data_IF_204005628780
#
_entry.id   IF_204005628780
#
_cell.length_a   1.000
_cell.length_b   1.000
_cell.length_c   1.000
_cell.angle_alpha   90.00
_cell.angle_beta   90.00
_cell.angle_gamma   90.00
#
_symmetry.space_group_name_H-M   'P 1'
#
loop_
_entity.id
_entity.type
_entity.pdbx_description
1 polymer ?
#
# COMPACT_ATOMS: atom_id res chain seq x y z
N UNK A 1 9.31 -21.50 1.92
CA UNK A 1 9.76 -20.94 2.61
C UNK A 1 10.32 -19.57 2.53
N UNK A 2 10.35 -18.66 3.65
CA UNK A 2 10.78 -17.78 4.15
C UNK A 2 11.95 -17.54 3.82
N UNK A 3 12.60 -16.57 2.98
CA UNK A 3 13.96 -16.47 2.92
C UNK A 3 14.08 -15.24 3.45
N UNK A 4 14.85 -15.62 5.06
CA UNK A 4 15.35 -14.49 5.75
C UNK A 4 15.53 -14.03 4.82
N UNK A 5 15.41 -12.33 4.60
CA UNK A 5 16.47 -11.76 4.29
C UNK A 5 17.63 -11.04 4.65
N UNK A 6 18.49 -10.71 3.93
CA UNK A 6 19.90 -10.52 4.72
C UNK A 6 19.61 -8.85 5.48
N UNK A 7 20.57 -8.37 6.58
CA UNK A 7 20.40 -7.50 7.37
C UNK A 7 20.68 -6.45 6.09
N UNK A 8 21.56 -6.40 4.96
CA UNK A 8 22.06 -5.31 3.86
C UNK A 8 20.80 -5.26 2.75
N UNK A 9 20.45 -6.12 2.70
CA UNK A 9 19.23 -5.71 1.57
C UNK A 9 17.79 -5.54 2.61
N UNK A 10 17.22 -6.02 3.83
CA UNK A 10 16.80 -5.13 4.49
C UNK A 10 16.95 -3.57 4.70
N UNK A 11 17.76 -3.38 5.29
CA UNK A 11 18.51 -1.71 5.15
C UNK A 11 18.52 -1.01 3.77
N UNK A 12 18.78 -1.74 2.63
CA UNK A 12 18.51 -0.79 1.31
C UNK A 12 17.18 -0.94 1.16
N UNK A 13 16.17 -1.90 1.16
CA UNK A 13 15.00 -1.59 1.00
C UNK A 13 14.42 -0.91 1.82
N UNK A 14 14.52 -0.80 3.13
CA UNK A 14 13.63 0.10 3.65
C UNK A 14 14.60 1.92 3.37
N UNK A 15 15.68 1.56 2.99
CA UNK A 15 15.74 3.45 1.94
C UNK A 15 14.77 3.36 0.65
N UNK A 16 15.18 2.01 0.13
CA UNK A 16 13.82 2.48 -1.30
C UNK A 16 12.71 3.10 -1.17
N UNK A 17 12.08 2.23 -0.06
CA UNK A 17 10.46 3.10 0.99
C UNK A 17 10.55 4.20 1.23
N UNK A 18 11.63 4.94 1.93
CA UNK A 18 11.69 6.00 2.54
C UNK A 18 11.83 6.80 1.79
N UNK A 19 12.28 6.87 0.27
CA UNK A 19 12.44 7.70 -0.94
C UNK A 19 11.11 7.72 -1.29
N UNK A 20 10.23 6.47 -1.78
CA UNK A 20 9.06 6.38 -2.13
C UNK A 20 7.78 7.69 -1.20
N UNK A 21 8.16 7.42 0.07
CA UNK A 21 7.47 8.18 0.93
C UNK A 21 7.89 9.29 1.26
N UNK A 22 8.27 9.60 1.08
CA UNK A 22 9.33 11.42 1.03
C UNK A 22 8.62 11.96 -0.76
N UNK A 23 8.49 11.38 -1.34
CA UNK A 23 7.88 11.57 -3.01
C UNK A 23 6.69 11.57 -2.55
N UNK A 24 5.68 11.14 -1.75
CA UNK A 24 4.64 11.13 -2.15
C UNK A 24 4.41 12.26 -0.96
N UNK A 25 4.78 12.80 0.11
CA UNK A 25 4.61 13.86 1.24
C UNK A 25 5.14 14.69 0.36
N UNK A 26 5.82 14.68 -0.94
CA UNK A 26 6.14 16.49 -1.76
C UNK A 26 5.18 16.49 -2.76
N UNK A 27 4.63 15.24 -3.03
CA UNK A 27 3.63 15.43 -4.07
C UNK A 27 1.97 15.60 -3.87
N UNK A 28 1.53 15.42 -2.68
CA UNK A 28 -0.08 15.25 -1.82
C UNK A 28 -0.31 15.75 -0.36
N UNK A 29 0.81 16.50 -0.28
CA UNK A 29 1.26 17.43 0.83
C UNK A 29 0.13 18.13 1.70
N UNK A 30 -0.40 19.00 0.09
CA UNK A 30 -1.57 19.50 0.57
C UNK A 30 -2.96 18.84 0.76
N UNK A 31 -2.67 17.25 0.43
CA UNK A 31 -4.12 16.47 0.89
C UNK A 31 -3.55 15.93 2.19
N UNK A 32 -2.46 15.23 2.51
CA UNK A 32 -1.89 14.81 3.99
C UNK A 32 -2.28 15.90 4.90
N UNK A 33 -2.28 17.38 4.87
CA UNK A 33 -2.30 18.04 6.14
C UNK A 33 -3.48 18.98 6.34
N UNK A 34 -4.83 18.00 5.86
CA UNK A 34 -6.26 18.82 5.82
C UNK A 34 -6.63 18.15 7.10
N UNK A 35 -7.66 18.34 7.61
CA UNK A 35 -8.19 18.03 8.78
C UNK A 35 -9.02 16.79 8.89
N UNK A 36 -9.25 16.94 7.42
CA UNK A 36 -10.24 15.65 7.15
C UNK A 36 -9.48 14.45 6.14
N UNK A 37 -8.55 14.42 6.42
CA UNK A 37 -7.60 13.52 5.63
C UNK A 37 -6.13 13.33 6.20
N UNK A 38 -5.88 13.88 7.52
CA UNK A 38 -4.52 13.61 7.82
C UNK A 38 -4.59 12.55 8.65
N UNK A 39 -5.55 11.70 9.42
CA UNK A 39 -5.83 10.14 9.82
C UNK A 39 -6.02 9.07 8.77
N UNK A 40 -6.59 9.53 7.67
CA UNK A 40 -6.02 8.30 6.50
C UNK A 40 -5.07 8.53 6.12
N UNK A 41 -4.07 9.29 5.82
CA UNK A 41 -2.49 9.76 5.57
C UNK A 41 -1.83 8.99 6.87
N UNK A 42 -2.33 9.11 7.76
CA UNK A 42 -1.36 8.67 9.34
C UNK A 42 -1.35 7.31 9.34
N UNK A 43 -2.55 6.88 9.05
CA UNK A 43 -3.39 5.59 8.67
C UNK A 43 -2.11 4.63 7.36
N UNK A 44 -2.37 5.44 6.13
CA UNK A 44 -1.29 5.12 5.16
C UNK A 44 0.20 4.36 5.59
N UNK A 45 0.63 5.75 6.14
CA UNK A 45 2.03 5.74 6.19
C UNK A 45 2.64 4.94 7.17
N UNK A 46 2.07 4.97 8.48
CA UNK A 46 2.23 3.99 9.80
C UNK A 46 1.44 2.69 9.97
N UNK A 47 0.71 2.44 8.94
CA UNK A 47 0.14 1.25 9.09
C UNK A 47 0.05 0.76 8.12
N UNK A 48 -0.15 1.08 6.53
CA UNK A 48 -0.38 0.36 5.42
C UNK A 48 1.12 0.46 4.35
N UNK A 49 1.78 1.21 4.48
CA UNK A 49 3.35 1.19 3.86
C UNK A 49 4.69 1.10 4.95
N UNK A 50 4.15 0.51 6.12
CA UNK A 50 4.84 0.40 7.20
C UNK A 50 5.74 -0.94 6.84
N UNK A 51 6.76 -1.24 7.12
CA UNK A 51 7.78 -2.40 6.71
C UNK A 51 7.95 -3.31 8.38
N UNK A 52 8.16 -2.37 9.36
CA UNK A 52 7.79 -2.89 11.14
C UNK A 52 6.67 -3.75 11.06
N UNK A 53 7.23 -5.37 11.48
CA UNK A 53 6.13 -6.18 11.52
C UNK A 53 5.59 -6.49 9.84
N UNK A 54 5.78 -6.00 9.27
CA UNK A 54 5.27 -6.50 7.74
C UNK A 54 5.13 -8.05 7.40
N UNK A 55 6.22 -8.48 7.92
CA UNK A 55 6.09 -10.62 7.73
C UNK A 55 5.64 -10.90 7.75
N UNK A 56 5.32 -10.47 9.49
CA UNK A 56 4.82 -11.31 10.67
C UNK A 56 2.78 -10.53 10.29
N UNK A 57 2.90 -9.83 9.77
CA UNK A 57 1.38 -9.35 9.12
C UNK A 57 0.72 -10.22 8.43
N UNK A 58 1.82 -9.76 7.22
CA UNK A 58 1.19 -10.43 5.81
C UNK A 58 1.33 -12.21 6.15
N UNK A 59 1.72 -12.72 7.25
CA UNK A 59 1.71 -13.97 7.69
C UNK A 59 0.29 -14.36 8.29
N UNK A 60 0.10 -13.42 9.27
CA UNK A 60 -1.30 -13.26 10.21
C UNK A 60 -2.36 -13.20 9.02
N UNK A 61 -2.45 -12.42 7.92
CA UNK A 61 -3.39 -11.71 7.03
C UNK A 61 -3.24 -13.06 6.15
N UNK A 62 -2.70 -13.59 5.50
CA UNK A 62 -2.94 -15.04 4.48
C UNK A 62 -3.92 -15.88 5.39
N UNK A 63 -2.93 -16.38 6.77
CA UNK A 63 -3.59 -17.50 7.28
C UNK A 63 -4.58 -17.01 7.56
N UNK A 64 -5.34 -15.92 8.07
CA UNK A 64 -6.82 -15.69 8.67
C UNK A 64 -7.43 -15.66 7.34
N UNK A 65 -7.53 -14.87 5.99
CA UNK A 65 -8.10 -15.59 4.98
C UNK A 65 -7.99 -16.55 4.41
N UNK A 66 -7.37 -17.95 4.45
CA UNK A 66 -7.51 -19.01 4.43
C UNK A 66 -8.60 -19.76 4.95
N UNK A 67 -8.53 -19.56 6.70
CA UNK A 67 -9.72 -19.84 7.08
C UNK A 67 -11.14 -19.47 7.30
N UNK A 68 -11.08 -18.11 6.05
CA UNK A 68 -12.75 -17.28 6.54
C UNK A 68 -13.09 -17.53 5.11
N UNK A 69 -11.98 -17.24 3.99
CA UNK A 69 -12.55 -17.17 2.44
C UNK A 69 -13.72 -17.98 1.92
N UNK A 70 -13.54 -19.43 2.69
CA UNK A 70 -14.73 -19.95 1.90
C UNK A 70 -16.65 -19.49 2.71
N UNK A 71 -16.21 -18.43 3.72
CA UNK A 71 -17.68 -17.65 4.40
C UNK A 71 -18.22 -16.36 4.10
N UNK A 72 -17.12 -15.93 2.98
CA UNK A 72 -17.13 -14.70 2.19
C UNK A 72 -17.94 -14.64 1.07
N UNK A 73 -18.63 -13.76 0.61
CA UNK A 73 -19.04 -13.42 -0.84
C UNK A 73 -18.05 -13.41 -1.35
N UNK A 74 -18.25 -13.79 -2.71
CA UNK A 74 -17.21 -13.95 -3.59
C UNK A 74 -16.46 -12.59 -4.30
N UNK A 75 -17.56 -11.28 -4.28
CA UNK A 75 -16.50 -9.98 -4.76
C UNK A 75 -16.25 -9.42 -3.29
N UNK A 76 -16.22 -10.35 -1.76
CA UNK A 76 -15.19 -9.59 -0.60
C UNK A 76 -14.14 -10.50 -0.74
N UNK A 77 -14.49 -11.91 -1.52
CA UNK A 77 -12.95 -12.68 -1.75
C UNK A 77 -11.85 -11.94 -2.74
N UNK A 78 -12.91 -12.17 -3.94
CA UNK A 78 -11.68 -10.99 -5.27
C UNK A 78 -11.41 -9.90 -4.45
N UNK A 79 -11.99 -8.94 -3.92
CA UNK A 79 -11.53 -7.64 -3.53
C UNK A 79 -10.23 -8.06 -2.11
N UNK A 80 -9.85 -9.56 -1.24
CA UNK A 80 -9.37 -9.32 -0.48
C UNK A 80 -7.95 -9.98 -1.52
N UNK A 81 -8.16 -10.93 -2.61
CA UNK A 81 -7.25 -11.45 -3.34
C UNK A 81 -6.56 -9.73 -3.79
N UNK A 82 -6.98 -9.46 -4.47
CA UNK A 82 -6.73 -8.20 -4.94
C UNK A 82 -5.68 -7.31 -4.15
N UNK A 83 -5.87 -7.15 -2.68
CA UNK A 83 -5.24 -6.28 -1.62
C UNK A 83 -3.60 -7.79 -1.63
N UNK A 84 -3.79 -9.04 -1.89
CA UNK A 84 -2.66 -9.78 -1.63
C UNK A 84 -1.91 -9.70 -2.48
N UNK A 85 -2.32 -9.85 -3.81
CA UNK A 85 -1.96 -9.42 -4.86
C UNK A 85 -0.96 -8.27 -4.76
N UNK A 86 -1.37 -6.67 -4.46
CA UNK A 86 -0.66 -5.46 -4.62
C UNK A 86 -0.15 -5.56 -3.44
N UNK A 87 -0.05 -6.70 -2.45
CA UNK A 87 0.87 -6.42 -1.17
C UNK A 87 2.14 -7.52 -2.34
N UNK A 88 2.01 -8.10 -2.75
CA UNK A 88 3.06 -9.12 -3.51
C UNK A 88 3.79 -8.26 -4.50
N UNK A 89 3.17 -7.59 -5.46
CA UNK A 89 4.27 -6.87 -6.14
C UNK A 89 4.80 -6.09 -5.62
N UNK A 90 4.28 -5.36 -4.80
CA UNK A 90 4.87 -4.10 -3.88
C UNK A 90 6.08 -4.46 -3.71
N UNK A 91 5.98 -5.64 -2.24
CA UNK A 91 7.27 -6.55 -2.12
C UNK A 91 8.01 -7.14 -2.93
N UNK A 92 8.15 -7.41 -3.68
CA UNK A 92 8.61 -8.00 -4.81
C UNK A 92 9.52 -6.96 -5.62
N UNK A 93 9.21 -5.70 -5.85
CA UNK A 93 9.36 -4.63 -6.37
C UNK A 93 10.06 -3.85 -5.95
N UNK A 94 9.63 -3.86 -4.28
CA UNK A 94 10.61 -2.95 -3.38
C UNK A 94 12.02 -3.70 -3.47
N UNK A 95 11.99 -5.28 -2.91
CA UNK A 95 13.18 -6.27 -2.57
C UNK A 95 13.92 -6.12 -3.99
N UNK A 96 13.89 -5.86 -5.18
CA UNK A 96 14.01 -5.90 -6.11
C UNK A 96 14.87 -4.59 -6.28
N UNK A 97 14.29 -3.67 -6.53
CA UNK A 97 14.77 -2.20 -5.86
C UNK A 97 15.83 -2.35 -4.93
N UNK A 98 15.89 -2.72 -4.06
CA UNK A 98 16.96 -3.01 -2.95
C UNK A 98 18.18 -3.83 -3.10
N UNK A 99 18.18 -4.63 -3.80
CA UNK A 99 19.14 -5.87 -4.37
C UNK A 99 19.71 -4.69 -5.57
N UNK A 100 18.95 -4.30 -6.38
CA UNK A 100 19.83 -3.40 -7.48
C UNK A 100 20.57 -2.09 -6.43
N UNK A 101 20.04 -1.26 -5.91
CA UNK A 101 20.67 -0.42 -5.19
C UNK A 101 22.02 -1.07 -4.21
N UNK A 102 21.99 -2.50 -3.87
CA UNK A 102 23.28 -2.89 -3.21
C UNK A 102 24.29 -3.55 -4.36
N UNK A 103 23.48 -3.49 -5.19
CA UNK A 103 24.33 -4.28 -6.66
C UNK A 103 25.41 -2.91 -7.31
N UNK A 104 24.85 -1.49 -6.96
CA UNK A 104 25.62 -0.55 -7.09
C UNK A 104 26.15 0.14 -5.79
N UNK A 105 26.79 -0.79 -4.80
CA UNK A 105 27.72 -0.27 -4.11
C UNK A 105 26.96 0.43 -3.10
N UNK A 106 25.68 0.51 -2.73
CA UNK A 106 24.96 1.14 -1.98
C UNK A 106 25.47 1.22 -0.32
N UNK A 107 25.94 1.70 0.55
CA UNK A 107 26.55 1.72 2.08
C UNK A 107 25.32 1.91 2.68
N UNK A 108 24.61 1.06 3.91
CA UNK A 108 24.15 1.68 5.20
C UNK A 108 23.73 2.84 5.53
N UNK A 109 23.00 3.58 5.44
CA UNK A 109 22.88 4.73 6.22
C UNK A 109 22.82 6.06 5.32
N UNK A 110 23.44 5.63 3.97
CA UNK A 110 23.43 6.59 2.62
C UNK A 110 21.72 6.71 2.49
N UNK A 111 21.75 7.81 2.20
CA UNK A 111 20.41 8.53 1.97
C UNK A 111 20.68 8.65 0.11
N UNK A 112 19.85 8.00 -0.89
CA UNK A 112 19.63 8.67 -2.27
C UNK A 112 18.78 9.61 -1.96
N UNK A 113 18.54 10.56 -3.64
CA UNK A 113 17.61 11.94 -3.73
C UNK A 113 16.58 10.73 -4.56
N UNK A 114 15.52 11.53 -5.12
CA UNK A 114 14.68 11.29 -5.63
C UNK A 114 14.91 10.68 -7.21
N UNK A 115 16.08 11.25 -7.95
CA UNK A 115 16.31 11.27 -9.16
C UNK A 115 17.40 10.05 -8.98
N UNK A 116 18.48 10.19 -8.32
CA UNK A 116 18.80 8.83 -7.89
C UNK A 116 17.59 7.57 -7.89
N UNK A 117 16.78 7.56 -7.15
CA UNK A 117 15.34 6.67 -7.13
C UNK A 117 14.84 6.38 -8.51
N UNK A 118 14.41 7.76 -9.19
CA UNK A 118 13.79 7.48 -10.63
C UNK A 118 15.31 6.88 -11.46
N UNK A 119 15.96 6.92 -11.40
CA UNK A 119 17.36 6.03 -12.08
C UNK A 119 17.21 4.65 -11.70
N UNK A 120 16.94 4.89 -10.49
CA UNK A 120 17.11 2.73 -10.37
C UNK A 120 15.63 2.46 -10.60
N UNK A 121 14.42 3.15 -10.91
CA UNK A 121 13.20 2.74 -10.94
C UNK A 121 13.02 2.28 -12.29
N UNK A 122 14.26 3.11 -13.60
CA UNK A 122 13.62 2.71 -15.19
C UNK A 122 14.91 1.62 -15.13
N UNK A 123 15.95 1.62 -14.11
CA UNK A 123 17.30 1.03 -14.94
C UNK A 123 16.15 -0.65 -14.49
N UNK A 124 15.63 -0.75 -13.04
CA UNK A 124 15.40 -2.02 -12.63
C UNK A 124 13.89 -2.53 -13.66
N UNK A 125 13.17 -1.72 -14.66
CA UNK A 125 12.40 -2.24 -15.22
C UNK A 125 11.63 -2.44 -14.94
N UNK A 126 10.77 -3.46 -15.65
CA UNK A 126 9.39 -4.35 -15.18
C UNK A 126 7.63 -3.53 -15.50
N UNK A 127 7.83 -2.64 -16.22
CA UNK A 127 7.19 -1.71 -17.12
C UNK A 127 5.64 -2.02 -16.38
N UNK A 128 5.36 -3.39 -17.44
CA UNK A 128 4.18 -3.54 -17.46
C UNK A 128 3.59 -4.51 -15.56
N UNK A 129 4.93 -4.63 -14.96
CA UNK A 129 4.14 -4.95 -13.24
C UNK A 129 4.01 -3.81 -12.77
N UNK A 130 4.38 -3.08 -13.40
CA UNK A 130 4.66 -1.86 -12.57
C UNK A 130 3.13 -0.60 -13.13
N UNK A 131 2.36 -0.93 -14.42
CA UNK A 131 1.12 -0.31 -14.79
C UNK A 131 0.54 -1.52 -14.19
N UNK A 132 0.42 -2.70 -13.83
CA UNK A 132 -0.08 -3.47 -13.09
C UNK A 132 -0.43 -2.65 -11.62
N UNK A 133 0.24 -2.90 -11.10
CA UNK A 133 0.55 -2.05 -9.32
C UNK A 133 -0.09 -1.10 -9.61
N UNK A 134 -0.46 -0.12 -10.18
CA UNK A 134 -0.87 1.30 -10.35
C UNK A 134 -2.02 1.25 -10.80
N UNK A 135 -2.63 0.12 -11.86
CA UNK A 135 -4.10 0.03 -11.60
C UNK A 135 -4.68 -0.56 -10.87
N UNK A 136 -3.87 -1.81 -10.04
CA UNK A 136 -4.65 -2.06 -8.49
C UNK A 136 -4.42 -1.37 -7.31
N UNK A 137 -3.52 -0.22 -7.31
CA UNK A 137 -3.45 1.07 -6.33
C UNK A 137 -5.20 1.37 -6.82
N UNK A 138 -5.29 1.87 -7.73
CA UNK A 138 -6.46 2.62 -8.30
C UNK A 138 -7.75 2.65 -7.88
N UNK A 139 -7.58 1.36 -8.20
CA UNK A 139 -8.25 0.36 -7.56
C UNK A 139 -8.61 0.01 -6.41
N UNK A 140 -8.07 -0.08 -6.10
CA UNK A 140 -8.11 -0.19 -4.29
C UNK A 140 -8.70 1.16 -3.31
N UNK A 141 -7.71 2.07 -3.85
CA UNK A 141 -7.71 3.08 -3.39
C UNK A 141 -9.40 4.05 -3.42
N UNK A 142 -10.34 4.11 -4.77
CA UNK A 142 -11.61 4.16 -4.53
C UNK A 142 -12.31 3.23 -3.96
N UNK A 143 -12.18 2.02 -4.16
CA UNK A 143 -13.13 1.08 -3.31
C UNK A 143 -13.31 1.19 -1.95
N UNK A 144 -12.00 1.33 -1.28
CA UNK A 144 -11.95 1.60 0.22
C UNK A 144 -12.35 2.73 0.53
N UNK A 145 -13.01 3.72 -0.13
CA UNK A 145 -13.43 5.30 -0.59
C UNK A 145 -15.17 4.74 -0.36
N UNK A 146 -15.36 4.21 -1.32
CA UNK A 146 -16.76 3.91 -1.89
C UNK A 146 -17.25 2.77 -0.16
N UNK A 147 -16.50 1.93 0.17
CA UNK A 147 -16.67 0.90 1.08
C UNK A 147 -16.84 1.82 2.82
N UNK A 148 -15.86 2.24 2.78
CA UNK A 148 -16.32 3.40 4.12
C UNK A 148 -17.45 4.30 4.46
N UNK A 149 -17.67 5.01 3.21
CA UNK A 149 -18.65 5.91 2.90
C UNK A 149 -20.29 5.20 2.30
N UNK A 150 -20.58 3.57 2.74
CA UNK A 150 -21.48 3.17 2.61
C UNK A 150 -22.49 3.39 4.60
N UNK A 151 -23.49 3.68 3.90
CA UNK A 151 -24.79 3.98 5.45
C UNK A 151 -24.39 2.69 6.35
N UNK A 152 -24.38 1.35 5.95
CA UNK A 152 -24.33 0.30 6.41
C UNK A 152 -23.08 0.05 6.31
N UNK A 153 -22.07 0.11 6.98
CA UNK A 153 -20.80 0.07 7.02
C UNK A 153 -20.46 0.10 8.88
N UNK A 154 -20.99 1.04 9.60
CA UNK A 154 -20.90 1.00 10.56
C UNK A 154 -21.71 -0.10 11.18
N UNK A 155 -22.51 -0.17 11.11
CA UNK A 155 -23.64 -1.84 11.62
C UNK A 155 -23.11 -3.13 11.12
N UNK A 156 -22.30 -2.77 10.06
CA UNK A 156 -21.30 -4.39 10.21
C UNK A 156 -19.65 -4.48 10.41
N UNK A 157 -19.49 -3.43 10.52
CA UNK A 157 -18.23 -3.61 11.45
C UNK A 157 -17.99 -4.00 12.91
N UNK A 158 -19.21 -3.89 13.41
CA UNK A 158 -19.02 -3.97 15.30
C UNK A 158 -19.39 -5.55 15.35
N UNK A 159 -20.33 -6.26 14.54
CA UNK A 159 -20.50 -7.43 14.46
C UNK A 159 -19.26 -8.37 13.67
N UNK A 160 -18.74 -7.91 12.54
CA UNK A 160 -17.33 -8.34 12.26
C UNK A 160 -16.62 -8.27 13.40
N UNK A 161 -16.17 -7.47 13.73
CA UNK A 161 -15.35 -7.32 14.97
C UNK A 161 -15.46 -8.44 16.14
N UNK A 162 -16.80 -8.49 16.42
CA UNK A 162 -17.20 -9.87 17.69
C UNK A 162 -16.50 -10.90 16.98
N UNK A 163 -16.70 -11.43 16.04
CA UNK A 163 -16.85 -12.44 14.74
C UNK A 163 -14.83 -12.65 15.13
N UNK A 164 -14.29 -11.43 14.41
CA UNK A 164 -12.79 -11.49 14.58
C UNK A 164 -12.25 -12.03 15.96
N UNK A 165 -12.94 -11.47 17.28
CA UNK A 165 -12.70 -11.72 18.09
C UNK A 165 -12.84 -12.88 18.57
N UNK A 166 -13.88 -13.63 18.67
CA UNK A 166 -14.20 -14.91 18.61
C UNK A 166 -13.05 -15.89 17.79
N UNK A 167 -12.94 -15.91 16.73
CA UNK A 167 -11.58 -16.59 15.91
C UNK A 167 -10.46 -15.94 16.40
N UNK A 168 -10.50 -15.11 17.12
CA UNK A 168 -8.82 -15.05 17.51
C UNK A 168 -7.95 -14.52 16.23
N UNK A 169 -9.01 -13.20 15.45
CA UNK A 169 -8.41 -12.96 13.91
C UNK A 169 -8.11 -10.94 14.66
N UNK A 170 -8.67 -10.91 15.35
CA UNK A 170 -9.12 -9.59 15.93
C UNK A 170 -7.87 -8.44 15.47
N UNK A 171 -6.60 -8.49 16.16
CA UNK A 171 -5.46 -7.48 15.67
C UNK A 171 -5.42 -6.97 14.55
N UNK A 172 -5.86 -8.10 13.31
CA UNK A 172 -6.13 -7.85 11.64
C UNK A 172 -7.41 -7.08 11.58
N UNK A 173 -8.21 -7.33 12.47
CA UNK A 173 -9.70 -6.77 12.03
C UNK A 173 -9.55 -5.13 12.43
N UNK A 174 -8.90 -5.40 13.70
CA UNK A 174 -8.29 -3.56 14.24
C UNK A 174 -7.96 -2.80 13.45
N UNK A 175 -6.79 -3.55 12.37
CA UNK A 175 -6.40 -2.23 11.43
C UNK A 175 -7.07 -2.00 10.35
N UNK A 176 -7.80 -2.72 10.14
CA UNK A 176 -9.12 -2.59 8.94
C UNK A 176 -10.20 -1.69 9.73
N UNK A 177 -10.75 -1.83 10.77
CA UNK A 177 -11.62 -0.62 11.46
C UNK A 177 -10.86 0.90 11.65
N UNK A 178 -9.32 0.93 11.80
CA UNK A 178 -8.51 1.47 11.72
C UNK A 178 -9.02 2.44 10.69
N UNK A 179 -8.67 2.16 9.80
CA UNK A 179 -8.50 2.55 8.16
C UNK A 179 -9.93 3.02 7.77
N UNK A 180 -11.31 2.08 7.89
CA UNK A 180 -12.63 2.52 7.78
C UNK A 180 -12.99 3.58 8.45
N UNK A 181 -12.37 3.97 10.18
CA UNK A 181 -12.83 5.25 10.74
C UNK A 181 -11.98 6.55 10.16
N UNK A 182 -10.59 6.61 9.75
CA UNK A 182 -9.33 6.97 8.75
C UNK A 182 -10.41 7.88 7.97
N UNK A 183 -11.00 6.84 7.10
CA UNK A 183 -12.04 7.63 5.59
C UNK A 183 -13.56 8.60 5.66
N UNK A 184 -14.05 7.61 7.23
CA UNK A 184 -15.77 8.24 7.45
C UNK A 184 -15.10 9.99 6.75
N UNK A 185 -14.33 10.76 7.66
CA UNK A 185 -14.63 12.31 7.94
C UNK A 185 -13.85 12.91 5.89
N UNK A 186 -13.73 12.05 5.77
CA UNK A 186 -12.96 12.31 4.25
C UNK A 186 -14.34 13.22 2.86
N UNK A 187 -14.64 13.93 2.47
CA UNK A 187 -15.59 14.66 2.02
C UNK A 187 -15.09 13.92 0.19
N UNK A 188 -16.16 13.82 -0.26
CA UNK A 188 -16.37 13.38 -1.87
C UNK A 188 -15.44 13.95 -2.49
N UNK A 189 -15.66 14.88 -2.34
CA UNK A 189 -14.89 16.24 -2.94
C UNK A 189 -13.86 15.99 -3.37
N UNK A 190 -13.38 15.92 -1.41
CA UNK A 190 -11.91 15.99 -1.33
C UNK A 190 -10.87 15.12 -2.09
N UNK A 191 -11.60 13.81 -1.56
CA UNK A 191 -11.20 12.24 -2.45
C UNK A 191 -11.11 12.21 -3.79
N UNK A 192 -12.18 12.99 -4.20
CA UNK A 192 -12.19 13.07 -5.83
C UNK A 192 -11.09 14.06 -6.05
N UNK A 193 -10.57 14.94 -6.08
CA UNK A 193 -9.58 15.74 -6.18
C UNK A 193 -8.35 15.43 -5.80
N UNK A 194 -8.13 14.29 -4.48
CA UNK A 194 -7.03 13.76 -4.24
C UNK A 194 -6.82 12.45 -4.92
N UNK A 195 -7.88 11.56 -6.08
CA UNK A 195 -7.77 10.60 -6.84
C UNK A 195 -7.39 10.85 -7.91
N UNK A 196 -8.10 11.99 -8.44
CA UNK A 196 -7.42 12.72 -9.61
C UNK A 196 -6.24 12.78 -9.71
N UNK A 197 -6.18 13.65 -8.77
CA UNK A 197 -3.78 13.59 -8.71
C UNK A 197 -3.32 12.80 -8.79
N UNK A 198 -3.75 12.11 -8.06
CA UNK A 198 -2.69 10.62 -7.70
C UNK A 198 -2.82 9.94 -9.06
N UNK A 199 -4.24 9.50 -9.43
CA UNK A 199 -3.86 9.07 -10.71
C UNK A 199 -3.04 9.55 -11.99
N UNK A 200 -2.94 11.06 -12.41
CA UNK A 200 -2.50 11.98 -13.20
C UNK A 200 -0.70 11.72 -12.86
N UNK A 201 -0.58 12.25 -11.77
CA UNK A 201 0.76 12.13 -11.06
C UNK A 201 1.50 11.06 -11.20
N UNK A 202 0.59 9.33 -10.66
CA UNK A 202 1.29 8.23 -10.71
C UNK A 202 1.69 7.87 -12.24
N UNK A 203 0.33 8.10 -12.96
CA UNK A 203 0.45 8.00 -14.37
C UNK A 203 1.72 8.53 -15.47
N UNK A 204 1.93 9.58 -15.13
CA UNK A 204 3.09 10.79 -15.65
C UNK A 204 4.26 10.16 -15.16
N UNK A 205 4.46 9.69 -14.35
CA UNK A 205 5.40 9.35 -13.41
C UNK A 205 6.31 7.90 -14.44
N UNK A 206 5.09 7.14 -14.02
CA UNK A 206 5.25 5.73 -15.27
C UNK A 206 5.72 5.40 -16.50
N UNK A 207 4.89 6.73 -17.44
CA UNK A 207 5.18 6.92 -18.42
C UNK A 207 6.55 7.80 -18.82
N UNK A 208 7.11 8.70 -17.87
CA UNK A 208 8.38 9.07 -18.49
C UNK A 208 9.36 8.22 -17.91
N UNK A 209 8.96 6.93 -16.88
CA UNK A 209 9.73 6.31 -17.03
C UNK A 209 10.07 5.21 -17.92
N UNK A 210 8.72 4.52 -18.57
CA UNK A 210 8.43 3.40 -19.37
C UNK A 210 7.46 4.07 -20.61
N UNK A 211 8.35 4.88 -21.52
CA UNK A 211 7.68 5.53 -22.86
C UNK A 211 6.73 4.44 -23.19
N UNK A 212 7.63 3.35 -23.48
CA UNK A 212 6.90 2.42 -24.54
C UNK A 212 5.22 1.95 -23.72
N UNK A 213 4.75 2.71 -22.66
CA UNK A 213 3.86 2.12 -22.06
C UNK A 213 2.06 2.76 -22.91
N UNK A 214 2.78 3.62 -23.38
CA UNK A 214 1.78 4.86 -24.19
C UNK A 214 0.81 4.35 -25.40
#
# INVERSE_FOLDING_TARGET
MSKVLSPELRSARTEIVRVQIERFHLYYSEYFNQSETIKMAEYFFETVYNLEGKEEWEALALSTYDKVKHMMKESSRENIERLIFLNQITDELDLRMGQLLLDKNWKQGTKISQDEYFTLYQELGYADQRKKQLEVVLFNLRKFYDLAQKPIAGYVIKPAAAVAKMLGVYPLFEKVEQGYYATIPVKKSTFEAFFKEVEKREWEFLMRAFPELN
#
